data_IF_810490905833
#
_entry.id   IF_810490905833
#
_cell.length_a   1.000
_cell.length_b   1.000
_cell.length_c   1.000
_cell.angle_alpha   90.00
_cell.angle_beta   90.00
_cell.angle_gamma   90.00
#
_symmetry.space_group_name_H-M   'P 1'
#
loop_
_entity.id
_entity.type
_entity.pdbx_description
1 polymer ?
#
# COMPACT_ATOMS: atom_id res chain seq x y z
N UNK A 1 -12.13 -3.57 25.65
CA UNK A 1 -11.48 -2.04 25.59
C UNK A 1 -11.32 -1.65 24.18
N UNK A 2 -12.28 0.04 23.94
CA UNK A 2 -12.72 0.04 22.89
C UNK A 2 -11.60 0.88 22.16
N UNK A 3 -10.53 0.17 20.96
CA UNK A 3 -9.53 0.57 19.88
C UNK A 3 -10.01 1.82 19.61
N UNK A 4 -10.06 3.18 19.49
CA UNK A 4 -10.13 3.92 19.33
C UNK A 4 -10.19 3.88 17.77
N UNK A 5 -10.76 4.46 16.87
CA UNK A 5 -11.36 4.57 15.21
C UNK A 5 -10.63 6.03 14.51
N UNK A 6 -9.91 6.04 13.97
CA UNK A 6 -9.52 7.04 12.60
C UNK A 6 -10.28 7.00 11.78
N UNK A 7 -11.27 7.13 10.64
CA UNK A 7 -11.47 6.85 9.75
C UNK A 7 -11.43 8.41 8.70
N UNK A 8 -11.13 8.46 7.55
CA UNK A 8 -10.92 9.52 6.39
C UNK A 8 -12.38 10.68 6.89
N UNK A 9 -13.56 9.94 6.85
CA UNK A 9 -14.79 10.13 7.26
C UNK A 9 -15.43 10.92 8.35
N UNK A 10 -14.67 10.83 9.53
CA UNK A 10 -14.63 11.42 10.81
C UNK A 10 -13.02 11.85 11.21
N UNK A 11 -12.18 12.82 10.78
CA UNK A 11 -11.06 12.80 10.59
C UNK A 11 -10.70 13.65 11.80
N UNK A 12 -11.38 14.55 12.21
CA UNK A 12 -11.77 15.43 13.37
C UNK A 12 -10.98 15.75 14.60
N UNK A 13 -10.28 14.39 14.95
CA UNK A 13 -9.46 14.11 16.39
C UNK A 13 -8.93 14.46 16.89
N UNK A 14 -8.46 15.71 17.51
CA UNK A 14 -7.34 16.71 17.54
C UNK A 14 -5.95 15.60 17.88
N UNK A 15 -4.65 16.27 17.38
CA UNK A 15 -3.93 15.50 17.65
C UNK A 15 -3.48 14.98 19.26
N UNK A 16 -3.65 16.04 20.01
CA UNK A 16 -3.80 16.12 21.70
C UNK A 16 -4.29 14.76 21.88
N UNK A 17 -5.03 14.88 21.57
CA UNK A 17 -6.33 13.04 21.74
C UNK A 17 -5.55 12.00 21.41
N UNK A 18 -5.40 11.96 20.06
CA UNK A 18 -4.82 10.51 19.34
C UNK A 18 -3.26 10.50 19.75
N UNK A 19 -2.47 11.79 20.16
CA UNK A 19 -0.75 11.31 19.98
C UNK A 19 -0.72 10.19 21.27
N UNK A 20 -1.69 10.05 22.27
CA UNK A 20 -1.63 9.09 23.16
C UNK A 20 -2.05 7.84 22.87
N UNK A 21 -2.42 7.74 21.60
CA UNK A 21 -3.16 6.13 21.09
C UNK A 21 -1.90 5.31 20.97
N UNK A 22 -2.09 4.20 21.37
CA UNK A 22 -0.71 3.39 21.03
C UNK A 22 -1.14 2.16 20.26
N UNK A 23 -2.70 1.92 20.13
CA UNK A 23 -3.68 1.04 19.24
C UNK A 23 -4.51 1.78 18.62
N UNK A 24 -5.20 2.12 17.34
CA UNK A 24 -6.02 2.22 16.54
C UNK A 24 -6.71 1.57 15.48
N UNK A 25 -7.68 1.95 14.95
CA UNK A 25 -8.32 0.86 13.69
C UNK A 25 -7.99 2.43 12.77
N UNK A 26 -7.42 2.16 11.53
CA UNK A 26 -7.56 3.59 11.04
C UNK A 26 -8.23 2.86 9.48
N UNK A 27 -9.45 3.79 9.39
CA UNK A 27 -10.26 3.05 8.69
C UNK A 27 -10.30 4.23 7.25
N UNK A 28 -10.21 3.30 5.81
CA UNK A 28 -11.16 4.31 4.66
C UNK A 28 -12.17 3.77 4.26
N UNK A 29 -13.08 4.32 4.41
CA UNK A 29 -14.53 3.92 3.83
C UNK A 29 -14.78 3.43 2.33
N UNK A 30 -13.71 4.12 1.59
CA UNK A 30 -14.26 4.14 -0.21
C UNK A 30 -12.57 5.11 -0.74
N UNK A 31 -11.42 4.20 -0.79
CA UNK A 31 -10.52 4.56 -1.49
C UNK A 31 -10.91 4.51 -2.68
N UNK A 32 -10.61 5.62 -3.45
CA UNK A 32 -10.90 5.60 -5.31
C UNK A 32 -12.39 6.15 -5.67
N UNK A 33 -12.85 7.02 -5.10
CA UNK A 33 -14.14 7.72 -4.85
C UNK A 33 -13.77 8.35 -6.55
N UNK A 34 -12.96 9.15 -7.28
CA UNK A 34 -13.11 9.00 -8.49
C UNK A 34 -13.59 7.79 -9.46
N UNK A 35 -12.84 6.59 -9.02
CA UNK A 35 -13.26 5.19 -9.80
C UNK A 35 -14.50 4.99 -9.24
N UNK A 36 -14.97 4.64 -8.14
CA UNK A 36 -16.17 4.39 -7.94
C UNK A 36 -17.50 5.79 -8.53
N UNK A 37 -17.47 6.86 -8.83
CA UNK A 37 -17.88 7.75 -9.59
C UNK A 37 -17.89 7.51 -10.99
N UNK A 38 -16.69 7.35 -11.39
CA UNK A 38 -16.53 6.70 -12.96
C UNK A 38 -17.30 5.31 -13.24
N UNK A 39 -17.74 4.31 -12.42
CA UNK A 39 -18.45 3.14 -12.34
C UNK A 39 -17.46 2.14 -12.55
N UNK A 40 -16.11 2.38 -12.47
CA UNK A 40 -14.87 1.60 -12.59
C UNK A 40 -15.10 0.41 -11.42
N UNK A 41 -14.38 -1.19 -11.59
CA UNK A 41 -13.87 -1.89 -10.03
C UNK A 41 -12.65 -1.71 -9.59
N UNK A 42 -12.25 -0.50 -9.45
CA UNK A 42 -10.88 -0.29 -9.11
C UNK A 42 -10.55 0.71 -7.42
N UNK A 43 -11.84 0.57 -7.02
CA UNK A 43 -12.77 1.49 -5.51
C UNK A 43 -12.52 0.14 -4.43
N UNK A 44 -11.91 0.68 -3.68
CA UNK A 44 -11.52 -0.31 -2.51
C UNK A 44 -12.00 0.46 -0.83
N UNK A 45 -11.99 -0.34 0.23
CA UNK A 45 -12.71 -0.34 1.64
C UNK A 45 -11.33 -0.51 2.33
N UNK A 46 -10.77 0.21 3.16
CA UNK A 46 -9.36 -0.13 3.80
C UNK A 46 -9.78 -0.25 5.10
N UNK A 47 -9.33 -1.12 5.75
CA UNK A 47 -9.47 -1.58 7.66
C UNK A 47 -7.42 -1.72 8.15
N UNK A 48 -7.27 -1.04 8.62
CA UNK A 48 -5.81 -1.27 9.59
C UNK A 48 -5.80 -1.35 10.86
N UNK A 49 -5.22 -2.13 11.38
CA UNK A 49 -4.98 -2.22 13.00
C UNK A 49 -3.04 -1.16 12.91
N UNK A 50 -3.52 0.01 13.45
CA UNK A 50 -2.04 0.39 13.88
C UNK A 50 -1.67 0.36 15.26
N UNK A 51 -0.16 -0.35 15.93
CA UNK A 51 -0.09 -0.62 16.92
C UNK A 51 1.34 0.30 17.23
N UNK A 52 1.60 1.12 17.86
CA UNK A 52 3.03 1.81 17.97
C UNK A 52 3.40 2.60 16.81
N UNK A 53 2.70 3.41 16.40
CA UNK A 53 2.63 4.00 14.69
C UNK A 53 3.24 2.68 13.92
N UNK A 54 3.12 1.25 13.39
CA UNK A 54 3.49 0.44 13.03
C UNK A 54 2.04 -0.16 12.25
N UNK A 55 1.74 -0.65 10.88
CA UNK A 55 0.57 -1.38 10.62
C UNK A 55 1.09 -2.85 11.40
N UNK A 56 0.01 -3.95 12.01
CA UNK A 56 -0.14 -4.90 12.51
C UNK A 56 -0.71 -6.09 11.58
N UNK A 57 -1.80 -5.05 11.15
CA UNK A 57 -3.05 -6.32 10.51
C UNK A 57 -3.81 -4.92 9.65
N UNK A 58 -4.49 -5.69 8.43
CA UNK A 58 -5.09 -4.87 7.57
C UNK A 58 -6.00 -6.06 6.42
N UNK A 59 -7.31 -5.59 6.39
CA UNK A 59 -8.02 -5.90 5.54
C UNK A 59 -8.74 -4.64 4.42
N UNK A 60 -8.61 -5.26 3.29
CA UNK A 60 -8.77 -4.67 2.15
C UNK A 60 -9.68 -5.44 0.83
N UNK A 61 -11.31 -4.92 1.06
CA UNK A 61 -12.46 -5.17 0.34
C UNK A 61 -12.50 -4.36 -0.95
N UNK A 62 -12.23 -5.16 -2.20
CA UNK A 62 -12.64 -4.60 -3.39
C UNK A 62 -14.08 -4.91 -3.41
N UNK A 63 -15.11 -4.38 -3.25
CA UNK A 63 -16.65 -4.38 -3.38
C UNK A 63 -17.27 -4.96 -4.92
N UNK A 64 -16.43 -4.30 -5.70
CA UNK A 64 -16.93 -4.76 -7.38
C UNK A 64 -16.49 -6.04 -7.33
N UNK A 65 -15.46 -6.28 -7.52
CA UNK A 65 -14.84 -7.84 -7.74
C UNK A 65 -14.97 -8.77 -6.43
N UNK A 66 -15.93 -8.55 -5.52
CA UNK A 66 -16.54 -9.39 -4.68
C UNK A 66 -15.02 -10.38 -4.16
N UNK A 67 -14.04 -9.54 -3.86
CA UNK A 67 -12.80 -9.56 -3.29
C UNK A 67 -12.62 -9.10 -1.61
N UNK A 68 -11.77 -9.72 -1.22
CA UNK A 68 -11.35 -9.50 0.02
C UNK A 68 -9.82 -9.71 0.43
N UNK A 69 -9.21 -9.32 0.75
CA UNK A 69 -7.10 -9.56 1.12
C UNK A 69 -7.26 -9.02 2.29
N UNK A 70 -6.04 -9.71 3.12
CA UNK A 70 -5.93 -9.04 4.35
C UNK A 70 -5.11 -9.92 5.07
N UNK A 71 -4.27 -9.61 5.89
CA UNK A 71 -2.99 -10.39 6.16
C UNK A 71 -2.13 -9.11 7.53
N UNK A 72 -1.20 -9.54 7.63
CA UNK A 72 -0.30 -8.74 8.78
C UNK A 72 1.43 -9.12 8.36
N UNK A 73 2.46 -8.46 9.04
CA UNK A 73 3.37 -8.98 8.93
C UNK A 73 3.63 -10.11 9.52
N UNK A 74 4.30 -11.26 9.56
CA UNK A 74 4.57 -12.73 9.92
C UNK A 74 3.63 -13.65 10.13
N UNK A 75 2.33 -12.85 9.73
CA UNK A 75 0.67 -13.84 9.72
C UNK A 75 0.62 -13.67 8.47
N UNK A 76 0.89 -13.83 7.29
CA UNK A 76 0.62 -14.41 6.30
C UNK A 76 -0.34 -13.35 5.85
N UNK A 77 -0.61 -13.43 4.35
CA UNK A 77 -1.81 -12.86 3.50
C UNK A 77 -2.67 -13.90 3.22
N UNK A 78 -3.70 -13.68 2.76
CA UNK A 78 -4.63 -13.95 2.14
C UNK A 78 -5.74 -13.51 1.11
N UNK A 79 -6.29 -14.16 0.72
CA UNK A 79 -7.69 -13.74 -0.78
C UNK A 79 -8.68 -14.60 -0.45
N UNK A 80 -9.79 -14.06 -0.60
CA UNK A 80 -10.98 -14.68 -0.89
C UNK A 80 -11.55 -14.00 -2.24
N UNK A 81 -12.28 -14.60 -2.92
CA UNK A 81 -13.14 -14.10 -4.08
C UNK A 81 -14.28 -14.70 -4.65
N UNK A 82 -15.61 -14.08 -4.28
CA UNK A 82 -16.89 -14.66 -4.24
C UNK A 82 -17.07 -16.00 -3.15
N UNK A 83 -17.60 -16.53 -3.48
CA UNK A 83 -17.78 -18.00 -2.60
C UNK A 83 -16.36 -18.59 -2.26
N UNK A 84 -15.40 -18.78 -3.23
CA UNK A 84 -14.39 -19.76 -2.94
C UNK A 84 -13.77 -19.72 -1.76
N UNK A 85 -13.30 -20.42 -1.60
CA UNK A 85 -11.95 -20.87 -0.04
C UNK A 85 -11.37 -19.78 -0.23
N UNK A 86 -10.60 -19.65 1.00
CA UNK A 86 -9.70 -18.10 0.82
C UNK A 86 -8.48 -18.79 0.98
N UNK A 87 -7.58 -18.18 0.35
CA UNK A 87 -6.24 -18.91 -0.74
C UNK A 87 -5.29 -17.95 -0.17
N UNK A 88 -4.31 -18.60 0.51
CA UNK A 88 -2.93 -17.95 0.77
C UNK A 88 -2.07 -17.01 -0.51
N UNK A 89 -2.14 -16.10 -0.30
CA UNK A 89 -0.97 -14.89 -1.44
C UNK A 89 0.44 -14.78 -0.72
N UNK A 90 1.23 -14.53 -1.84
CA UNK A 90 2.77 -13.78 -1.45
C UNK A 90 3.25 -13.28 -2.90
N UNK A 91 4.28 -12.56 -2.36
CA UNK A 91 4.73 -12.03 -3.40
C UNK A 91 5.52 -13.06 -4.64
N UNK A 92 5.70 -12.54 -5.49
CA UNK A 92 6.24 -13.20 -6.61
C UNK A 92 8.11 -12.48 -6.39
N UNK A 93 8.96 -13.29 -6.50
CA UNK A 93 10.18 -12.56 -6.91
C UNK A 93 10.25 -12.26 -8.55
N UNK A 94 11.20 -10.64 -8.74
CA UNK A 94 11.07 -10.27 -9.66
C UNK A 94 11.74 -11.29 -10.51
N UNK A 95 11.30 -11.25 -11.88
CA UNK A 95 11.96 -11.53 -13.11
C UNK A 95 12.73 -10.77 -13.91
N UNK A 96 13.13 -11.03 -14.84
CA UNK A 96 13.91 -10.34 -15.90
C UNK A 96 12.91 -9.16 -16.51
N UNK A 97 11.43 -9.42 -16.11
CA UNK A 97 10.83 -8.32 -16.76
C UNK A 97 9.75 -7.51 -15.57
N UNK A 98 10.08 -6.18 -14.78
CA UNK A 98 9.91 -6.10 -13.99
C UNK A 98 8.24 -5.06 -14.31
N UNK A 99 6.96 -5.71 -13.93
CA UNK A 99 5.95 -4.93 -13.39
C UNK A 99 5.59 -3.72 -12.65
N UNK A 100 5.91 -2.50 -13.09
CA UNK A 100 5.59 -1.22 -12.19
C UNK A 100 4.14 -1.15 -12.12
N UNK A 101 3.65 -1.00 -10.81
CA UNK A 101 2.21 0.09 -10.78
C UNK A 101 2.26 1.47 -10.81
N UNK A 102 1.28 1.92 -11.29
CA UNK A 102 1.47 3.38 -11.47
C UNK A 102 0.17 4.47 -11.51
N UNK A 103 0.01 5.37 -10.70
CA UNK A 103 -1.52 6.07 -10.55
C UNK A 103 -1.44 6.60 -12.29
N UNK A 104 -2.66 6.34 -12.62
CA UNK A 104 -3.11 6.89 -13.74
C UNK A 104 -2.95 8.31 -14.36
N UNK A 105 -3.34 8.95 -13.30
CA UNK A 105 -2.80 10.89 -13.16
C UNK A 105 -1.73 11.61 -13.09
N UNK A 106 -0.85 10.57 -12.28
CA UNK A 106 0.39 11.39 -11.41
C UNK A 106 1.61 11.17 -11.58
N UNK A 107 2.62 11.82 -12.78
CA UNK A 107 3.45 11.29 -12.90
C UNK A 107 4.65 12.58 -12.05
N UNK A 108 5.85 12.34 -11.56
CA UNK A 108 6.48 13.51 -11.11
C UNK A 108 7.98 13.64 -11.52
N UNK A 109 8.42 14.18 -12.00
CA UNK A 109 10.02 13.95 -12.35
C UNK A 109 11.05 12.84 -11.59
N UNK A 110 10.44 12.83 -9.91
CA UNK A 110 11.36 12.03 -9.22
C UNK A 110 10.91 10.80 -9.19
N UNK A 111 9.20 10.44 -10.07
CA UNK A 111 8.79 8.68 -10.71
C UNK A 111 9.55 8.41 -11.95
N UNK A 112 9.84 9.75 -12.98
CA UNK A 112 10.31 8.95 -13.89
C UNK A 112 11.69 8.78 -14.20
N UNK A 113 12.25 9.97 -13.13
CA UNK A 113 14.22 9.66 -12.96
C UNK A 113 14.17 7.91 -12.81
N UNK A 114 13.34 7.74 -11.23
CA UNK A 114 13.07 6.37 -10.86
C UNK A 114 13.25 5.19 -12.16
N UNK A 115 12.15 5.76 -12.14
CA UNK A 115 11.73 4.27 -14.13
C UNK A 115 12.54 4.58 -14.77
N UNK A 116 13.78 5.60 -15.19
CA UNK A 116 14.78 5.51 -16.16
C UNK A 116 15.67 4.75 -15.54
N UNK A 117 16.18 4.80 -14.35
CA UNK A 117 16.99 3.88 -13.55
C UNK A 117 16.76 2.38 -13.92
N UNK A 118 15.47 2.17 -13.23
CA UNK A 118 15.06 0.78 -13.57
C UNK A 118 15.18 0.19 -15.18
N UNK A 119 14.78 0.32 -16.04
CA UNK A 119 14.96 0.63 -17.56
C UNK A 119 16.61 0.21 -17.44
N UNK A 120 17.20 1.07 -16.85
CA UNK A 120 18.59 0.53 -17.62
C UNK A 120 19.15 -0.72 -17.27
N UNK A 121 18.30 -1.19 -16.10
CA UNK A 121 18.88 -2.71 -15.89
C UNK A 121 17.71 -3.68 -16.09
N UNK A 122 16.67 -3.27 -16.30
CA UNK A 122 15.49 -4.74 -17.05
C UNK A 122 14.44 -3.64 -17.55
N UNK A 123 13.65 -4.76 -18.54
CA UNK A 123 12.60 -4.46 -19.27
C UNK A 123 11.28 -4.05 -18.32
N UNK A 124 10.64 -2.98 -18.53
CA UNK A 124 9.56 -2.41 -17.36
C UNK A 124 8.71 -2.67 -18.24
N UNK A 125 7.42 -2.98 -17.47
CA UNK A 125 5.58 -3.42 -17.95
C UNK A 125 5.37 -2.34 -17.24
N UNK A 126 4.44 -1.25 -17.52
CA UNK A 126 3.67 -0.31 -16.55
C UNK A 126 2.34 -0.93 -16.80
N UNK A 127 1.15 -0.54 -15.17
CA UNK A 127 0.24 -1.02 -15.11
C UNK A 127 -0.34 0.18 -14.40
N UNK A 128 -1.40 0.73 -14.85
CA UNK A 128 -2.21 1.72 -14.24
C UNK A 128 -3.54 1.10 -13.77
N UNK A 129 -3.51 0.97 -12.07
CA UNK A 129 -4.77 1.22 -11.85
C UNK A 129 -5.05 2.05 -10.64
N UNK A 130 -6.55 2.17 -10.36
CA UNK A 130 -6.88 2.81 -8.89
C UNK A 130 -6.83 2.58 -7.48
N UNK A 131 -6.69 3.39 -6.52
CA UNK A 131 -7.25 2.79 -4.91
C UNK A 131 -5.56 2.39 -4.49
N UNK A 132 -6.10 1.34 -3.40
CA UNK A 132 -4.93 0.53 -2.61
C UNK A 132 -5.05 -1.02 -3.52
N UNK A 133 -5.84 -0.71 -4.03
CA UNK A 133 -5.64 -2.10 -5.17
C UNK A 133 -4.38 -2.49 -5.69
N UNK A 134 -3.43 -1.15 -6.07
CA UNK A 134 -2.18 -1.37 -6.45
C UNK A 134 -0.97 -2.30 -5.77
N UNK A 135 -1.41 -2.19 -4.19
CA UNK A 135 -0.61 -3.16 -3.32
C UNK A 135 -1.48 -4.48 -3.37
N UNK A 136 -2.52 -4.81 -3.05
CA UNK A 136 -2.95 -6.22 -3.92
C UNK A 136 -2.21 -7.37 -4.85
N UNK A 137 -2.21 -6.17 -5.79
CA UNK A 137 -1.46 -6.73 -7.00
C UNK A 137 -0.18 -7.11 -6.55
N UNK A 138 0.83 -6.03 -6.22
CA UNK A 138 2.05 -6.79 -5.81
C UNK A 138 2.08 -8.26 -4.34
N UNK A 139 0.81 -7.89 -3.36
CA UNK A 139 0.31 -9.13 -2.31
C UNK A 139 0.60 -9.79 -3.23
N UNK A 140 -0.01 -10.47 -4.33
CA UNK A 140 -0.50 -11.53 -5.28
C UNK A 140 0.67 -12.27 -6.34
N UNK A 141 1.37 -10.95 -6.44
CA UNK A 141 2.37 -11.97 -7.24
C UNK A 141 2.08 -10.98 -9.11
N UNK A 142 1.44 -10.37 -9.14
CA UNK A 142 0.75 -9.70 -9.94
C UNK A 142 1.59 -8.66 -10.54
N UNK A 143 2.49 -8.14 -9.60
CA UNK A 143 3.19 -6.76 -9.92
C UNK A 143 4.18 -6.64 -9.13
N UNK A 144 5.70 -6.26 -9.49
CA UNK A 144 6.75 -6.26 -8.48
C UNK A 144 6.64 -4.36 -7.45
N UNK A 145 6.48 -3.47 -8.22
CA UNK A 145 6.82 -2.52 -7.53
C UNK A 145 5.71 -1.17 -7.72
N UNK A 146 5.62 -0.55 -6.74
CA UNK A 146 4.69 0.73 -6.60
C UNK A 146 5.25 1.93 -6.08
N UNK A 147 6.18 3.11 -6.97
CA UNK A 147 6.61 3.94 -6.35
C UNK A 147 5.18 5.40 -6.66
N UNK A 148 5.16 5.38 -5.15
CA UNK A 148 4.36 6.98 -4.61
C UNK A 148 5.01 8.06 -4.20
N UNK A 149 5.28 9.23 -5.38
CA UNK A 149 5.50 10.69 -5.34
C UNK A 149 4.37 11.58 -5.56
N UNK A 150 2.91 11.25 -5.24
CA UNK A 150 2.19 12.02 -5.08
C UNK A 150 1.40 11.65 -3.50
N UNK A 151 0.68 13.41 -3.46
CA UNK A 151 0.01 12.59 -1.88
C UNK A 151 -1.08 11.69 -1.51
N UNK A 152 -0.86 11.03 -0.52
CA UNK A 152 -2.09 9.56 -0.53
C UNK A 152 -2.12 10.55 1.25
N UNK A 153 -2.95 10.06 1.91
CA UNK A 153 -3.96 9.65 3.93
C UNK A 153 -2.71 8.62 3.96
N UNK A 154 -2.83 8.27 5.48
CA UNK A 154 -2.71 7.61 5.75
C UNK A 154 -3.38 6.02 6.22
N UNK A 155 -4.98 6.08 5.65
CA UNK A 155 -5.82 5.05 5.33
C UNK A 155 -6.07 5.00 4.34
N UNK A 156 -5.41 6.00 2.97
CA UNK A 156 -5.35 5.03 2.06
C UNK A 156 -4.04 3.93 1.70
N UNK A 157 -3.16 3.39 2.58
CA UNK A 157 -1.93 2.83 2.66
C UNK A 157 -1.96 1.80 4.13
N UNK A 158 -2.42 1.98 5.10
CA UNK A 158 -2.49 1.05 6.00
C UNK A 158 -2.51 -0.40 5.97
N UNK A 159 -4.21 -0.02 5.47
CA UNK A 159 -4.42 -1.54 5.42
C UNK A 159 -3.78 -3.02 4.58
N UNK A 160 -3.67 -2.19 3.33
CA UNK A 160 -2.99 -2.53 1.85
C UNK A 160 -1.48 -2.56 2.08
N UNK A 161 -0.61 -1.97 2.75
CA UNK A 161 0.80 -1.78 3.36
C UNK A 161 0.78 -3.72 4.31
N UNK A 162 -0.08 -3.56 5.39
CA UNK A 162 -0.32 -4.76 6.41
C UNK A 162 -0.51 -6.30 5.58
N UNK A 163 -1.22 -6.01 4.08
CA UNK A 163 -1.47 -7.17 3.14
C UNK A 163 -0.20 -7.35 2.28
N UNK A 164 0.79 -6.53 2.22
CA UNK A 164 1.93 -6.60 1.34
C UNK A 164 2.95 -7.25 2.18
N UNK A 165 2.97 -6.38 3.37
CA UNK A 165 4.23 -7.21 4.35
C UNK A 165 3.99 -8.35 4.96
N UNK A 166 2.48 -8.95 4.90
CA UNK A 166 2.01 -10.56 5.18
C UNK A 166 2.41 -11.29 4.05
N UNK A 167 2.21 -11.08 2.68
CA UNK A 167 2.38 -11.53 1.34
C UNK A 167 4.00 -11.95 1.18
N UNK A 168 4.93 -11.26 2.29
CA UNK A 168 6.46 -10.93 1.65
C UNK A 168 7.05 -9.68 0.73
N UNK A 169 6.56 -9.17 0.94
CA UNK A 169 6.94 -7.49 0.32
C UNK A 169 6.96 -6.22 1.41
N UNK A 170 7.46 -5.38 1.17
CA UNK A 170 7.68 -4.19 1.96
C UNK A 170 7.41 -2.87 1.83
N UNK A 171 6.72 -2.03 2.17
CA UNK A 171 6.47 -0.58 2.00
C UNK A 171 7.58 0.30 3.00
N UNK A 172 8.44 1.36 2.03
CA UNK A 172 9.68 1.84 2.72
C UNK A 172 9.39 3.22 2.07
N UNK A 173 9.71 4.23 3.27
CA UNK A 173 9.99 5.67 2.95
C UNK A 173 11.62 6.11 2.17
N UNK A 174 11.46 6.68 1.88
CA UNK A 174 12.29 7.47 0.67
C UNK A 174 13.94 7.19 1.38
N UNK A 175 14.11 7.47 3.15
CA UNK A 175 14.93 7.19 3.99
C UNK A 175 15.28 5.48 4.14
N UNK A 176 15.05 4.71 3.60
CA UNK A 176 15.01 3.54 3.43
C UNK A 176 14.59 2.89 4.37
N UNK A 177 13.83 3.20 5.09
CA UNK A 177 13.20 2.87 6.43
C UNK A 177 11.49 2.26 6.64
N UNK A 178 11.19 1.16 7.04
CA UNK A 178 10.00 0.92 7.01
C UNK A 178 9.02 1.93 7.27
N UNK A 179 7.95 1.73 6.03
CA UNK A 179 7.01 2.81 6.42
C UNK A 179 6.06 2.75 7.54
N UNK A 180 6.02 3.99 8.06
CA UNK A 180 4.58 3.97 9.66
C UNK A 180 3.96 4.79 9.60
N UNK A 181 2.87 4.67 10.50
CA UNK A 181 1.53 5.66 10.55
C UNK A 181 1.79 6.18 12.33
N UNK A 182 2.99 7.43 12.54
CA UNK A 182 3.27 8.02 13.93
C UNK A 182 1.77 8.96 13.63
N UNK A 183 1.40 9.05 15.32
CA UNK A 183 0.41 10.35 14.97
C UNK A 183 1.54 11.69 14.94
N UNK A 184 0.43 12.38 14.02
CA UNK A 184 1.23 13.97 13.29
C UNK A 184 -0.11 14.62 13.15
N UNK A 185 0.05 16.09 12.87
CA UNK A 185 -0.67 16.69 12.39
C UNK A 185 -1.88 16.60 11.30
N UNK A 186 -0.36 16.10 10.20
CA UNK A 186 -0.88 16.18 9.10
C UNK A 186 -1.96 14.51 8.82
N UNK A 187 -2.35 14.24 8.16
CA UNK A 187 -3.04 12.97 7.78
C UNK A 187 -1.90 12.43 6.34
N UNK A 188 -1.14 13.45 5.68
CA UNK A 188 -0.50 13.12 3.94
C UNK A 188 0.94 12.15 4.38
N UNK A 189 0.58 11.39 3.98
CA UNK A 189 1.88 10.04 3.71
C UNK A 189 3.08 11.05 3.26
N UNK A 190 4.03 10.69 3.76
CA UNK A 190 5.45 11.31 3.06
C UNK A 190 5.61 10.19 1.68
N UNK A 191 6.36 10.49 0.92
CA UNK A 191 6.54 9.57 -0.30
C UNK A 191 6.99 8.37 0.28
N UNK A 192 6.88 7.75 -0.96
CA UNK A 192 7.09 5.76 -0.45
C UNK A 192 7.08 5.33 -1.71
N UNK A 193 7.65 3.92 -1.33
CA UNK A 193 7.87 2.96 -2.65
C UNK A 193 7.50 1.34 -2.24
N UNK A 194 6.15 1.01 -2.67
CA UNK A 194 5.67 -0.49 -2.27
C UNK A 194 6.86 -1.31 -2.90
N UNK A 195 7.01 -2.23 -2.68
CA UNK A 195 8.21 -3.08 -3.07
C UNK A 195 7.71 -4.90 -3.06
N UNK A 196 7.40 -5.89 -4.25
CA UNK A 196 7.21 -7.14 -3.81
C UNK A 196 8.74 -7.61 -3.28
N UNK A 197 9.07 -9.14 -3.94
CA UNK A 197 10.16 -9.91 -3.74
C UNK A 197 11.24 -9.05 -4.72
N UNK A 198 11.80 -8.09 -4.46
CA UNK A 198 12.95 -7.49 -5.31
C UNK A 198 14.45 -8.08 -5.27
N UNK A 199 15.27 -8.18 -6.49
CA UNK A 199 16.35 -8.90 -6.33
C UNK A 199 17.35 -7.21 -5.41
N UNK A 200 18.67 -7.95 -4.46
CA UNK A 200 19.05 -6.74 -4.13
C UNK A 200 19.59 -5.61 -5.12
N UNK A 201 20.20 -6.07 -6.06
CA UNK A 201 20.63 -5.26 -7.14
C UNK A 201 19.52 -4.42 -7.48
N UNK A 202 17.87 -4.93 -7.54
CA UNK A 202 16.66 -3.70 -7.90
C UNK A 202 16.96 -2.84 -6.74
N UNK A 203 16.57 -3.45 -5.53
CA UNK A 203 16.38 -2.58 -4.23
C UNK A 203 17.59 -1.55 -4.03
N UNK A 204 18.65 -1.46 -4.38
CA UNK A 204 19.89 -1.04 -4.22
C UNK A 204 19.50 0.11 -5.81
N UNK A 205 18.87 -0.12 -6.94
CA UNK A 205 18.68 0.97 -7.59
C UNK A 205 17.53 1.89 -7.44
N UNK A 206 16.47 1.27 -6.32
CA UNK A 206 15.77 2.59 -5.92
C UNK A 206 16.20 3.70 -4.72
N UNK A 207 17.51 3.43 -4.80
CA UNK A 207 18.10 4.69 -3.78
C UNK A 207 17.65 5.30 -2.62
N UNK A 208 17.46 4.13 -2.26
CA UNK A 208 16.47 5.20 -0.56
C UNK A 208 17.78 4.73 0.34
N UNK A 209 17.44 6.27 1.30
CA UNK A 209 18.18 6.11 2.06
C UNK A 209 19.25 6.04 1.79
N UNK A 210 19.90 7.00 0.73
CA UNK A 210 21.40 7.61 0.70
C UNK A 210 20.92 9.13 0.41
N UNK A 211 20.98 9.58 1.37
CA UNK A 211 21.39 11.38 1.48
C UNK A 211 22.59 11.57 2.46
#
# INVERSE_FOLDING_TARGET
PDIPVLSEEDAQVPLSERQHWQRFWLVDPLDGTKEFIAGTDEFTVNIALVEQGQVSFGIVGVPARNSLYWGGRGQGAWRSSGDAPASQIGCRAATDQLTVVASRRHTSPEQEALLDRLKSLQQIDLINIGSSLKFCLLAEGEADLYPRFAPTSQWDTAAAQAVLEGAGGQVLGLDGERFGYPQRDSWLNPHFVAAGRLSPELLLALDLGVR
#
